data_IF_443759996805
#
_entry.id   IF_443759996805
#
_cell.length_a   1.000
_cell.length_b   1.000
_cell.length_c   1.000
_cell.angle_alpha   90.00
_cell.angle_beta   90.00
_cell.angle_gamma   90.00
#
_symmetry.space_group_name_H-M   'P 1'
#
loop_
_entity.id
_entity.type
_entity.pdbx_description
1 polymer ?
#
# COMPACT_ATOMS: atom_id res chain seq x y z
N UNK A 1 -30.13 -24.02 -8.62
CA UNK A 1 -29.05 -23.45 -9.83
C UNK A 1 -27.47 -23.78 -9.44
N UNK A 2 -27.31 -25.05 -9.40
CA UNK A 2 -26.24 -25.66 -9.42
C UNK A 2 -25.03 -25.19 -10.00
N UNK A 3 -23.83 -24.82 -9.92
CA UNK A 3 -22.69 -24.47 -10.45
C UNK A 3 -22.21 -22.73 -10.65
N UNK A 4 -22.91 -22.07 -9.92
CA UNK A 4 -22.80 -20.57 -9.91
C UNK A 4 -22.14 -20.01 -8.90
N UNK A 5 -20.58 -19.50 -9.75
CA UNK A 5 -19.69 -18.47 -8.53
C UNK A 5 -20.30 -17.09 -8.12
N UNK A 6 -20.40 -16.64 -7.27
CA UNK A 6 -20.56 -15.46 -6.89
C UNK A 6 -19.54 -14.20 -6.78
N UNK A 7 -20.03 -13.68 -7.35
CA UNK A 7 -19.40 -12.02 -7.75
C UNK A 7 -19.94 -10.56 -7.05
N UNK A 8 -18.89 -9.47 -6.54
CA UNK A 8 -18.93 -8.76 -5.89
C UNK A 8 -18.81 -7.51 -7.17
N UNK A 9 -19.69 -6.78 -7.93
CA UNK A 9 -19.65 -5.85 -9.04
C UNK A 9 -19.30 -4.56 -8.36
N UNK A 10 -18.28 -3.66 -8.32
CA UNK A 10 -18.28 -2.27 -8.76
C UNK A 10 -18.40 -1.61 -9.57
N UNK A 11 -19.21 -0.69 -9.68
CA UNK A 11 -19.57 0.52 -10.62
C UNK A 11 -18.44 1.21 -10.66
N UNK A 12 -17.63 1.38 -12.04
CA UNK A 12 -16.46 2.41 -11.90
C UNK A 12 -16.91 3.83 -12.58
N UNK A 13 -15.86 4.19 -12.39
CA UNK A 13 -16.33 5.36 -12.56
C UNK A 13 -14.91 6.03 -13.68
N UNK A 14 -14.79 6.53 -14.73
CA UNK A 14 -14.44 6.79 -15.83
C UNK A 14 -13.51 8.26 -15.75
N UNK A 15 -14.50 9.39 -14.83
CA UNK A 15 -13.57 10.27 -14.35
C UNK A 15 -12.33 9.99 -13.87
N UNK A 16 -12.37 8.98 -12.95
CA UNK A 16 -11.67 8.64 -12.49
C UNK A 16 -10.53 7.51 -12.25
N UNK A 17 -10.79 6.56 -13.68
CA UNK A 17 -10.22 5.32 -13.44
C UNK A 17 -10.49 4.51 -12.71
N UNK A 18 -11.92 4.50 -11.94
CA UNK A 18 -11.84 3.47 -10.57
C UNK A 18 -11.62 2.03 -10.51
N UNK A 19 -12.01 1.72 -12.16
CA UNK A 19 -11.97 0.13 -12.32
C UNK A 19 -10.55 -0.21 -12.68
N UNK A 20 -9.83 0.55 -13.36
CA UNK A 20 -8.66 0.43 -13.68
C UNK A 20 -8.02 0.36 -12.42
N UNK A 21 -7.91 1.87 -12.00
CA UNK A 21 -6.96 1.74 -10.83
C UNK A 21 -7.29 0.54 -9.59
N UNK A 22 -8.42 0.01 -9.09
CA UNK A 22 -8.31 -0.57 -8.26
C UNK A 22 -7.96 -2.20 -8.89
N UNK A 23 -8.05 -2.76 -10.68
CA UNK A 23 -7.31 -3.71 -11.18
C UNK A 23 -5.72 -3.47 -10.83
N UNK A 24 -5.45 -2.15 -11.29
CA UNK A 24 -3.70 -2.17 -10.49
C UNK A 24 -3.26 -2.16 -9.35
N UNK A 25 -4.01 -2.21 -8.19
CA UNK A 25 -4.18 -1.84 -7.15
C UNK A 25 -3.97 -3.44 -6.54
N UNK A 26 -5.06 -4.61 -7.35
CA UNK A 26 -5.31 -5.94 -7.01
C UNK A 26 -4.01 -6.95 -7.76
N UNK A 27 -3.77 -6.45 -8.90
CA UNK A 27 -2.25 -6.57 -9.52
C UNK A 27 -1.31 -6.80 -8.45
N UNK A 28 -0.75 -5.36 -8.45
CA UNK A 28 0.21 -5.25 -7.45
C UNK A 28 0.36 -5.85 -6.10
N UNK A 29 -1.02 -6.24 -5.23
CA UNK A 29 -1.45 -7.03 -4.22
C UNK A 29 -0.75 -8.59 -4.16
N UNK A 30 -1.47 -9.39 -5.71
CA UNK A 30 -1.08 -10.02 -5.96
C UNK A 30 0.44 -10.59 -6.22
N UNK A 31 1.26 -9.35 -6.72
CA UNK A 31 2.41 -9.60 -7.07
C UNK A 31 3.30 -9.37 -5.56
N UNK A 32 2.84 -8.60 -4.84
CA UNK A 32 3.73 -8.43 -3.73
C UNK A 32 3.28 -9.32 -3.05
N UNK A 33 2.44 -10.34 -2.99
CA UNK A 33 2.19 -11.88 -2.47
C UNK A 33 0.81 -12.14 -1.36
N UNK A 34 0.05 -10.56 -1.35
CA UNK A 34 -1.12 -10.78 -0.64
C UNK A 34 -2.02 -11.63 -1.38
N UNK A 35 -2.57 -12.17 -0.41
CA UNK A 35 -3.83 -13.09 -0.90
C UNK A 35 -4.92 -12.10 -1.57
N UNK A 36 -5.30 -12.44 -2.48
CA UNK A 36 -6.30 -12.22 -3.54
C UNK A 36 -7.14 -12.84 -3.93
N UNK A 37 -8.85 -12.64 -4.01
CA UNK A 37 -9.79 -13.54 -4.56
C UNK A 37 -9.35 -12.81 -6.36
N UNK A 38 -9.44 -13.99 -7.16
CA UNK A 38 -9.72 -13.74 -8.71
C UNK A 38 -10.39 -12.45 -8.91
N UNK A 39 -10.52 -11.78 -9.69
CA UNK A 39 -10.59 -10.28 -10.01
C UNK A 39 -10.63 -9.60 -11.68
N UNK A 40 -11.50 -9.08 -12.25
CA UNK A 40 -11.17 -8.45 -13.24
C UNK A 40 -11.82 -7.28 -13.66
N UNK A 41 -11.71 -6.80 -14.55
CA UNK A 41 -12.37 -5.59 -15.66
C UNK A 41 -13.94 -5.94 -16.23
N UNK A 42 -15.13 -5.43 -15.80
CA UNK A 42 -16.21 -6.30 -16.54
C UNK A 42 -16.77 -5.05 -17.21
N UNK A 43 -16.54 -4.97 -18.27
CA UNK A 43 -17.11 -4.15 -19.06
C UNK A 43 -18.92 -4.18 -19.81
N UNK A 44 -19.25 -3.37 -19.32
CA UNK A 44 -21.10 -3.41 -19.55
C UNK A 44 -21.77 -1.29 -20.29
N UNK A 45 -22.19 -1.72 -21.08
CA UNK A 45 -22.40 -0.37 -21.68
C UNK A 45 -21.48 0.41 -21.65
N UNK A 46 -20.46 0.46 -22.37
CA UNK A 46 -19.01 1.14 -22.18
C UNK A 46 -18.33 1.75 -21.70
N UNK A 47 -18.80 1.52 -20.31
CA UNK A 47 -18.56 1.39 -18.70
C UNK A 47 -17.49 0.24 -18.16
N UNK A 48 -16.30 0.58 -17.71
CA UNK A 48 -15.73 -0.31 -16.87
C UNK A 48 -16.02 -0.61 -15.55
N UNK A 49 -16.23 -1.47 -15.25
CA UNK A 49 -16.53 -2.00 -13.99
C UNK A 49 -15.80 -2.95 -13.35
N UNK A 50 -14.86 -2.62 -12.13
CA UNK A 50 -14.20 -4.10 -11.26
C UNK A 50 -15.09 -4.91 -10.70
N UNK A 51 -14.87 -6.35 -10.73
CA UNK A 51 -15.92 -7.42 -10.57
C UNK A 51 -14.80 -8.04 -10.14
N UNK A 52 -15.14 -8.89 -8.75
CA UNK A 52 -13.84 -9.75 -7.65
C UNK A 52 -14.80 -10.71 -7.23
N UNK A 53 -14.50 -12.02 -7.37
CA UNK A 53 -14.94 -13.38 -6.75
C UNK A 53 -15.36 -13.14 -5.28
N UNK A 54 -16.57 -13.67 -4.94
CA UNK A 54 -16.59 -13.49 -3.38
C UNK A 54 -16.18 -14.06 -2.73
N UNK A 55 -15.08 -14.28 -1.30
CA UNK A 55 -14.13 -15.11 -0.83
C UNK A 55 -15.49 -15.62 0.46
N UNK A 56 -16.68 -15.39 0.73
CA UNK A 56 -17.54 -15.82 1.53
C UNK A 56 -18.39 -16.71 1.17
N UNK A 57 -18.20 -17.48 -0.23
CA UNK A 57 -19.02 -18.29 -0.92
C UNK A 57 -18.13 -19.35 -1.10
N UNK A 58 -18.82 -20.27 -0.65
CA UNK A 58 -18.26 -21.84 -1.10
C UNK A 58 -19.51 -22.61 -1.71
N UNK A 59 -19.65 -22.55 -2.93
CA UNK A 59 -20.50 -23.16 -3.87
C UNK A 59 -22.45 -22.33 -3.50
N UNK A 60 -23.10 -22.75 -3.25
CA UNK A 60 -24.16 -22.68 -2.64
C UNK A 60 -24.21 -21.85 -0.69
N UNK A 61 -23.00 -22.68 -0.21
CA UNK A 61 -23.10 -21.74 1.49
C UNK A 61 -22.57 -20.73 1.40
N UNK A 62 -22.92 -20.41 2.53
CA UNK A 62 -22.57 -18.97 2.75
C UNK A 62 -21.10 -19.39 3.83
N UNK A 63 -20.33 -18.48 3.59
CA UNK A 63 -19.29 -19.23 4.64
C UNK A 63 -19.38 -18.18 6.04
N UNK A 64 -19.31 -18.50 7.42
CA UNK A 64 -19.25 -17.30 8.63
C UNK A 64 -18.67 -16.34 8.66
N UNK A 65 -18.60 -15.05 8.38
CA UNK A 65 -17.68 -14.43 7.92
C UNK A 65 -17.94 -12.78 8.72
N UNK A 66 -16.32 -12.89 9.80
CA UNK A 66 -16.64 -11.24 10.51
C UNK A 66 -15.49 -10.48 10.53
N UNK A 67 -16.01 -8.90 9.95
CA UNK A 67 -15.23 -7.55 10.05
C UNK A 67 -14.42 -7.90 11.47
N UNK A 68 -13.01 -6.97 11.56
CA UNK A 68 -11.98 -6.98 12.61
C UNK A 68 -13.25 -5.91 13.13
N UNK A 69 -13.83 -4.86 12.96
CA UNK A 69 -14.26 -3.59 13.31
C UNK A 69 -15.84 -4.95 14.18
N UNK A 70 -16.18 -5.88 13.16
CA UNK A 70 -17.11 -6.57 14.00
C UNK A 70 -16.46 -7.54 15.47
N UNK A 71 -15.64 -8.19 15.24
CA UNK A 71 -14.89 -8.80 16.35
C UNK A 71 -14.35 -8.33 17.10
N UNK A 72 -13.94 -7.20 17.33
CA UNK A 72 -13.68 -5.90 18.19
C UNK A 72 -13.57 -4.35 18.04
N UNK A 73 -14.69 -3.97 18.20
CA UNK A 73 -15.09 -2.78 17.91
C UNK A 73 -14.02 -1.22 18.45
N UNK A 74 -13.16 -1.94 19.78
CA UNK A 74 -12.37 -1.01 20.16
C UNK A 74 -11.05 -0.91 19.84
N UNK A 75 -11.06 -1.82 18.64
CA UNK A 75 -9.54 -2.01 17.62
C UNK A 75 -9.28 -1.06 16.88
N UNK A 76 -8.38 -0.18 17.08
CA UNK A 76 -8.00 0.90 16.01
C UNK A 76 -6.47 0.83 15.55
N UNK A 77 -6.06 0.00 15.87
CA UNK A 77 -4.39 -0.22 15.56
C UNK A 77 -4.18 -1.93 14.57
N UNK A 78 -2.89 -1.58 14.09
CA UNK A 78 -2.44 -3.17 13.57
C UNK A 78 -1.93 -3.91 14.71
N UNK A 79 -1.54 -3.11 15.68
CA UNK A 79 -0.96 -4.14 16.44
C UNK A 79 -2.45 -4.95 17.14
N UNK A 80 -4.07 -4.26 17.51
CA UNK A 80 -4.88 -4.84 18.39
C UNK A 80 -5.10 -6.00 17.15
N UNK A 81 -5.24 -5.89 15.24
CA UNK A 81 -5.43 -6.71 14.63
C UNK A 81 -4.80 -7.93 14.95
N UNK A 82 -3.12 -8.02 15.33
CA UNK A 82 -2.22 -8.83 15.57
C UNK A 82 -3.22 -9.74 16.81
N UNK A 83 -3.01 -8.79 17.80
CA UNK A 83 -3.62 -9.66 19.02
C UNK A 83 -4.77 -9.81 18.82
N UNK A 84 -5.58 -9.69 17.88
CA UNK A 84 -7.08 -10.50 17.50
C UNK A 84 -6.77 -11.62 16.87
N UNK A 85 -5.66 -12.03 15.53
CA UNK A 85 -5.30 -12.84 14.95
C UNK A 85 -4.90 -13.92 16.32
N UNK A 86 -4.39 -13.53 17.55
CA UNK A 86 -3.48 -14.21 18.06
C UNK A 86 -4.95 -15.00 18.86
N UNK A 87 -5.10 -14.12 19.29
CA UNK A 87 -6.50 -14.69 20.15
C UNK A 87 -7.42 -15.34 19.11
N UNK A 88 -7.83 -15.66 18.01
CA UNK A 88 -8.71 -16.56 17.42
C UNK A 88 -7.47 -17.87 16.53
N UNK A 89 -6.62 -17.98 17.15
CA UNK A 89 -5.35 -18.84 16.66
C UNK A 89 -5.04 -19.21 15.65
N UNK A 90 -4.75 -17.75 15.06
CA UNK A 90 -4.22 -17.78 13.35
C UNK A 90 -2.79 -18.28 12.99
N UNK A 91 -2.78 -18.71 11.81
CA UNK A 91 -1.17 -19.38 11.69
C UNK A 91 -0.52 -18.23 11.79
N UNK A 92 1.01 -18.04 12.27
CA UNK A 92 1.78 -17.08 11.99
C UNK A 92 1.87 -16.69 10.39
N UNK A 93 1.36 -17.07 9.30
CA UNK A 93 1.57 -17.18 8.33
C UNK A 93 0.66 -16.18 7.77
N UNK A 94 -0.98 -15.63 8.88
CA UNK A 94 -1.63 -14.82 8.54
C UNK A 94 -1.27 -13.56 9.14
N UNK A 95 -0.46 -13.60 10.54
CA UNK A 95 0.46 -12.16 11.21
C UNK A 95 1.04 -11.82 9.96
N UNK A 96 1.85 -12.61 9.68
CA UNK A 96 2.88 -12.28 7.97
C UNK A 96 1.84 -11.50 6.79
N UNK A 97 1.01 -12.22 6.49
CA UNK A 97 0.61 -11.68 5.77
C UNK A 97 -0.46 -9.60 6.14
N UNK A 98 -0.76 -9.57 7.90
CA UNK A 98 -1.25 -8.88 7.96
C UNK A 98 -0.13 -7.62 8.15
N UNK A 99 0.76 -8.11 8.22
CA UNK A 99 1.93 -6.63 8.14
C UNK A 99 2.38 -6.71 6.97
N UNK A 100 2.00 -7.52 5.80
CA UNK A 100 2.34 -7.05 4.47
C UNK A 100 1.30 -6.23 3.99
N UNK A 101 -0.16 -6.84 4.45
CA UNK A 101 -1.07 -5.45 3.95
C UNK A 101 -0.25 -4.12 4.29
N UNK A 102 0.25 -4.24 5.89
CA UNK A 102 -0.05 -3.35 6.63
C UNK A 102 1.51 -2.24 5.80
N UNK A 103 2.67 -2.78 5.14
CA UNK A 103 3.57 -1.96 4.41
C UNK A 103 2.74 -1.51 2.92
N UNK A 104 1.80 -2.36 2.53
CA UNK A 104 1.50 -2.17 1.29
C UNK A 104 0.60 -0.82 1.05
N UNK A 105 -0.12 -1.05 2.42
CA UNK A 105 -1.15 0.20 2.34
C UNK A 105 0.19 1.55 2.73
N UNK A 106 0.90 1.15 3.42
CA UNK A 106 1.92 2.51 3.58
C UNK A 106 2.46 2.87 2.48
N UNK A 107 2.96 1.75 1.94
CA UNK A 107 3.46 2.22 0.60
C UNK A 107 2.92 2.69 -0.71
N UNK A 108 2.01 2.30 -1.01
CA UNK A 108 0.76 2.72 -2.08
C UNK A 108 0.05 3.63 -1.69
N UNK A 109 0.33 4.11 -0.72
CA UNK A 109 -0.90 5.15 -0.10
C UNK A 109 -2.30 4.85 -0.53
N UNK A 110 -2.48 3.35 0.36
CA UNK A 110 -4.19 3.14 0.39
C UNK A 110 -4.42 3.57 1.96
N UNK A 111 -5.09 4.52 1.79
CA UNK A 111 -4.85 5.36 3.66
C UNK A 111 -6.60 4.89 3.98
N UNK A 112 -7.24 4.56 3.12
CA UNK A 112 -8.50 4.14 3.95
C UNK A 112 -8.75 2.39 4.56
N UNK A 113 -7.34 2.35 4.77
CA UNK A 113 -7.24 0.92 5.88
C UNK A 113 -7.89 0.59 7.53
N UNK A 114 -9.40 1.13 7.21
CA UNK A 114 -10.07 0.72 8.12
C UNK A 114 -10.25 -0.43 8.65
N UNK A 115 -10.85 -0.63 10.09
CA UNK A 115 -11.22 -2.06 10.85
C UNK A 115 -11.83 -2.73 9.69
N UNK A 116 -13.00 -2.14 8.71
CA UNK A 116 -13.95 -2.89 8.41
C UNK A 116 -13.14 -3.50 7.04
N UNK A 117 -12.12 -3.09 6.47
CA UNK A 117 -11.19 -3.90 5.23
C UNK A 117 -10.65 -5.02 5.70
N UNK A 118 -10.53 -5.42 6.90
CA UNK A 118 -9.78 -6.83 7.46
C UNK A 118 -10.74 -7.53 7.73
N UNK A 119 -11.23 -8.96 7.41
CA UNK A 119 -11.99 -9.84 7.43
C UNK A 119 -11.62 -11.58 8.03
N UNK A 120 -12.14 -11.69 9.13
CA UNK A 120 -12.31 -13.59 9.41
C UNK A 120 -13.00 -14.55 8.71
N UNK A 121 -12.84 -15.60 8.45
CA UNK A 121 -13.52 -16.57 7.93
C UNK A 121 -13.64 -17.34 8.62
N UNK A 122 -14.45 -18.57 9.16
CA UNK A 122 -14.78 -19.80 10.32
C UNK A 122 -15.34 -20.29 9.15
N UNK A 123 -14.66 -21.62 9.78
CA UNK A 123 -15.13 -22.95 8.85
C UNK A 123 -16.32 -23.68 9.63
N UNK A 124 -16.37 -24.77 9.27
CA UNK A 124 -17.32 -25.66 10.14
C UNK A 124 -16.70 -26.01 11.10
N UNK A 125 -15.74 -26.23 11.48
CA UNK A 125 -15.19 -27.03 12.64
C UNK A 125 -14.77 -25.76 13.77
N UNK A 126 -15.15 -23.98 13.73
CA UNK A 126 -15.27 -23.61 14.33
C UNK A 126 -13.91 -22.72 14.18
N UNK A 127 -12.90 -23.22 13.42
CA UNK A 127 -11.26 -22.67 12.70
C UNK A 127 -11.55 -21.40 11.93
N UNK A 128 -10.73 -20.59 12.67
CA UNK A 128 -10.67 -18.67 11.88
C UNK A 128 -9.58 -18.68 11.11
N UNK A 129 -9.51 -18.05 9.86
CA UNK A 129 -8.86 -17.69 9.03
C UNK A 129 -8.67 -16.31 8.88
N UNK A 130 -7.70 -14.80 8.24
CA UNK A 130 -7.79 -14.49 7.82
C UNK A 130 -7.99 -14.53 6.35
N UNK A 131 -9.27 -13.48 5.82
CA UNK A 131 -9.82 -13.40 4.72
C UNK A 131 -8.80 -13.26 3.89
N UNK A 132 -8.98 -13.32 2.19
CA UNK A 132 -8.43 -12.64 1.30
C UNK A 132 -8.38 -11.22 1.31
N UNK A 133 -7.22 -10.00 0.80
CA UNK A 133 -7.40 -9.04 1.44
C UNK A 133 -8.56 -8.31 -0.01
N UNK A 134 -9.27 -7.51 0.00
CA UNK A 134 -10.45 -6.60 -0.52
C UNK A 134 -10.13 -5.36 -0.42
N UNK A 135 -10.62 -4.61 -1.18
CA UNK A 135 -10.47 -2.61 -1.40
C UNK A 135 -9.94 -1.99 -0.83
N UNK A 136 -8.61 -2.60 -1.68
CA UNK A 136 -7.23 -2.20 -1.77
C UNK A 136 -7.47 -1.32 -2.94
N UNK A 137 -6.93 -0.05 -2.77
CA UNK A 137 -7.26 0.87 -4.42
C UNK A 137 -6.42 2.24 -3.23
N UNK A 138 -5.84 3.57 -4.47
CA UNK A 138 -5.49 4.49 -3.91
C UNK A 138 -6.90 5.70 -4.02
N UNK A 139 -7.13 5.85 -2.80
CA UNK A 139 -8.41 6.96 -2.41
C UNK A 139 -8.50 8.55 -3.18
N UNK A 140 -8.78 8.94 -4.42
CA UNK A 140 -9.27 9.74 -4.83
C UNK A 140 -10.31 10.19 -4.22
N UNK A 141 -9.54 11.87 -3.45
CA UNK A 141 -10.49 12.68 -2.71
C UNK A 141 -11.06 13.72 -3.94
N UNK A 142 -12.19 13.51 -4.57
CA UNK A 142 -12.68 13.77 -5.75
C UNK A 142 -13.40 15.37 -5.09
N UNK A 143 -13.27 15.52 -4.26
CA UNK A 143 -14.14 16.76 -3.37
C UNK A 143 -13.10 17.74 -2.60
N UNK A 144 -12.06 17.21 -2.36
CA UNK A 144 -11.17 17.79 -1.11
C UNK A 144 -11.54 17.55 -0.23
N UNK A 145 -12.50 16.44 0.27
CA UNK A 145 -13.30 16.54 1.88
C UNK A 145 -12.61 15.73 3.12
N UNK A 146 -11.48 14.95 2.28
CA UNK A 146 -10.74 14.15 3.06
C UNK A 146 -9.53 14.81 3.43
N UNK A 147 -9.50 15.61 4.75
CA UNK A 147 -8.66 15.79 5.57
C UNK A 147 -7.24 14.88 4.90
N UNK A 148 -6.07 15.48 5.42
CA UNK A 148 -4.96 14.82 5.15
C UNK A 148 -4.34 13.95 6.51
N UNK A 149 -5.65 13.39 6.61
CA UNK A 149 -6.01 12.32 7.86
C UNK A 149 -4.99 11.52 8.66
N UNK A 150 -3.97 11.03 7.03
CA UNK A 150 -3.18 9.71 7.15
C UNK A 150 -4.18 8.36 7.11
N UNK A 151 -3.24 7.13 7.35
CA UNK A 151 -3.92 6.03 7.61
C UNK A 151 -5.25 5.76 8.53
N UNK A 152 -6.32 5.23 8.60
CA UNK A 152 -7.58 4.56 9.39
C UNK A 152 -6.97 4.10 10.68
N UNK A 153 -6.12 3.37 10.36
CA UNK A 153 -5.63 2.50 11.71
C UNK A 153 -4.04 3.05 11.78
N UNK A 154 -4.06 3.15 13.60
CA UNK A 154 -2.41 3.41 14.14
C UNK A 154 -1.47 2.13 13.95
N UNK A 155 -0.40 2.82 13.47
CA UNK A 155 1.34 1.80 13.72
C UNK A 155 1.92 2.43 14.28
N UNK A 156 2.14 1.92 15.54
CA UNK A 156 2.64 2.52 17.06
C UNK A 156 2.53 3.77 17.26
N UNK A 157 1.13 4.02 17.57
CA UNK A 157 0.43 4.75 17.64
C UNK A 157 0.94 6.16 16.90
N UNK A 158 1.22 6.02 15.43
CA UNK A 158 0.72 7.02 14.18
C UNK A 158 -0.16 6.80 13.09
N UNK A 159 -0.45 7.72 13.15
CA UNK A 159 -0.96 7.70 11.26
C UNK A 159 -0.36 8.31 10.26
N UNK A 160 0.73 9.17 10.25
CA UNK A 160 1.25 9.22 9.35
C UNK A 160 2.71 9.25 9.46
N UNK A 161 3.34 9.48 8.47
CA UNK A 161 5.48 9.24 8.87
C UNK A 161 5.44 8.27 9.28
N UNK A 162 4.58 6.98 9.19
CA UNK A 162 5.12 5.57 9.34
C UNK A 162 6.26 5.49 8.71
N UNK A 163 7.74 5.35 9.44
CA UNK A 163 8.74 5.03 9.27
C UNK A 163 9.31 3.63 8.77
N UNK A 164 10.43 3.53 7.92
CA UNK A 164 10.80 2.20 7.43
C UNK A 164 11.18 1.70 9.30
N UNK A 165 11.67 2.25 9.93
CA UNK A 165 11.92 1.86 11.35
C UNK A 165 10.56 1.21 12.08
N UNK A 166 9.88 2.48 12.21
CA UNK A 166 8.55 1.81 12.62
C UNK A 166 7.56 0.58 11.98
N UNK A 167 7.72 0.43 10.91
CA UNK A 167 7.55 -0.79 10.24
C UNK A 167 8.37 -2.03 10.80
N UNK A 168 9.66 -1.76 10.94
CA UNK A 168 10.91 -3.33 11.39
C UNK A 168 10.48 -3.08 12.91
N UNK A 169 10.46 -2.31 13.62
CA UNK A 169 10.22 -2.30 14.78
C UNK A 169 8.74 -2.54 15.55
N UNK A 170 7.67 -2.63 14.80
CA UNK A 170 6.19 -3.56 14.54
C UNK A 170 6.59 -4.84 14.37
N UNK A 171 7.21 -5.07 13.51
CA UNK A 171 7.24 -6.32 13.25
C UNK A 171 7.91 -6.95 14.52
N UNK A 172 9.21 -6.51 14.94
CA UNK A 172 9.50 -7.37 15.90
C UNK A 172 9.03 -7.58 17.73
N UNK A 173 8.01 -6.20 17.72
CA UNK A 173 7.17 -5.97 18.45
C UNK A 173 6.46 -7.32 18.75
N UNK A 174 5.97 -7.49 17.07
CA UNK A 174 4.55 -8.65 17.29
C UNK A 174 5.41 -9.93 16.83
N UNK A 175 6.53 -10.00 17.07
CA UNK A 175 7.08 -11.18 16.80
C UNK A 175 7.05 -11.81 15.29
N UNK A 176 6.64 -10.76 14.16
CA UNK A 176 6.88 -10.80 12.44
C UNK A 176 8.03 -11.85 12.06
N UNK A 177 8.02 -12.75 11.82
CA UNK A 177 9.60 -13.02 10.79
C UNK A 177 9.88 -12.56 9.31
N UNK A 178 10.49 -12.39 9.06
CA UNK A 178 11.20 -12.24 7.78
C UNK A 178 10.41 -10.83 6.87
N UNK A 179 10.43 -10.01 8.13
CA UNK A 179 10.00 -8.69 7.45
C UNK A 179 10.46 -7.88 6.48
N UNK A 180 11.67 -8.13 6.71
CA UNK A 180 12.54 -7.26 5.76
C UNK A 180 12.38 -8.19 4.22
N UNK A 181 11.83 -9.09 4.24
CA UNK A 181 11.77 -10.23 2.72
C UNK A 181 10.48 -10.18 2.30
N UNK A 182 9.40 -9.53 3.31
CA UNK A 182 8.29 -8.99 3.07
C UNK A 182 7.86 -7.54 2.63
N UNK A 183 8.77 -6.57 3.43
CA UNK A 183 9.21 -5.40 2.88
C UNK A 183 9.51 -5.63 1.00
N UNK A 184 10.57 -6.23 0.77
CA UNK A 184 10.94 -5.98 -0.43
C UNK A 184 10.12 -6.37 -1.75
N UNK A 185 9.44 -7.38 -1.29
CA UNK A 185 8.41 -8.27 -1.65
C UNK A 185 7.57 -7.07 -2.63
N UNK A 186 6.67 -6.52 -1.30
CA UNK A 186 6.06 -5.09 -1.78
C UNK A 186 6.47 -3.89 -2.05
N UNK A 187 8.05 -3.55 -1.96
CA UNK A 187 8.84 -2.51 -3.01
C UNK A 187 8.42 -3.16 -4.20
N UNK A 188 9.05 -4.35 -4.51
CA UNK A 188 9.57 -5.21 -5.66
C UNK A 188 8.10 -4.67 -6.36
N UNK A 189 7.01 -4.79 -5.95
CA UNK A 189 5.59 -4.97 -6.42
C UNK A 189 5.22 -3.33 -7.25
N UNK A 190 5.32 -2.37 -6.01
CA UNK A 190 5.26 -1.04 -6.44
C UNK A 190 5.69 -0.61 -7.12
N UNK A 191 7.10 -0.42 -7.68
CA UNK A 191 7.89 -0.11 -8.75
C UNK A 191 7.35 -0.33 -10.11
N UNK A 192 6.38 -1.67 -9.96
CA UNK A 192 6.04 -1.93 -11.34
C UNK A 192 4.59 -0.74 -11.56
N UNK A 193 4.18 -0.39 -10.97
CA UNK A 193 2.75 0.26 -10.58
C UNK A 193 2.50 0.55 -11.98
N UNK A 194 3.56 1.70 -12.95
CA UNK A 194 3.40 2.88 -14.28
C UNK A 194 2.85 1.74 -15.27
N UNK A 195 4.18 0.11 -15.48
CA UNK A 195 3.19 -0.32 -16.00
C UNK A 195 2.66 -1.38 -16.13
N UNK A 196 2.02 -1.41 -14.85
CA UNK A 196 0.01 -2.14 -14.62
C UNK A 196 -0.44 -1.29 -15.00
N UNK A 197 -0.43 -0.07 -14.50
CA UNK A 197 -1.80 0.58 -14.48
C UNK A 197 -2.02 1.20 -16.37
N UNK A 198 -0.67 1.36 -16.81
CA UNK A 198 -0.82 1.25 -18.40
C UNK A 198 -1.28 -0.04 -19.35
N UNK A 199 -1.27 -1.05 -18.50
CA UNK A 199 -1.69 -2.31 -19.33
C UNK A 199 -3.72 -2.28 -18.58
N UNK A 200 -4.03 -1.70 -17.69
CA UNK A 200 -5.25 -1.74 -17.23
C UNK A 200 -5.57 -0.46 -18.39
N UNK A 201 -5.14 0.60 -18.85
CA UNK A 201 -5.80 1.71 -19.33
C UNK A 201 -5.96 2.90 -18.21
N UNK A 202 -5.43 2.96 -17.36
CA UNK A 202 -5.55 4.04 -16.00
C UNK A 202 -5.07 5.64 -16.84
N UNK A 203 -6.02 6.79 -16.64
CA UNK A 203 -5.41 7.61 -17.60
C UNK A 203 -4.52 8.27 -16.66
N UNK A 204 -3.72 8.82 -17.59
CA UNK A 204 -2.10 9.74 -17.41
C UNK A 204 -2.64 10.09 -15.87
N UNK A 205 -3.21 11.25 -16.08
CA UNK A 205 -3.07 12.10 -15.29
C UNK A 205 -3.20 11.08 -13.49
N UNK A 206 -3.99 10.37 -13.40
CA UNK A 206 -3.96 9.27 -12.09
C UNK A 206 -2.56 8.49 -12.18
N UNK A 207 -2.01 7.86 -12.95
CA UNK A 207 -1.02 7.16 -13.25
C UNK A 207 0.19 7.85 -12.52
N UNK A 208 0.60 9.68 -12.84
CA UNK A 208 1.23 10.12 -12.04
C UNK A 208 0.99 10.55 -11.18
N UNK A 209 -0.29 11.13 -10.98
CA UNK A 209 -0.58 11.11 -9.28
C UNK A 209 -0.67 10.17 -8.11
N UNK A 210 -0.82 8.53 -8.67
CA UNK A 210 -0.69 7.51 -7.90
C UNK A 210 1.11 7.57 -7.85
N UNK A 211 1.96 7.16 -8.74
CA UNK A 211 3.13 7.00 -9.03
C UNK A 211 3.90 7.99 -8.04
N UNK A 212 3.78 9.44 -7.88
CA UNK A 212 4.16 10.32 -7.08
C UNK A 212 4.06 9.98 -5.81
N UNK A 213 2.90 9.65 -5.39
CA UNK A 213 2.37 9.32 -4.02
C UNK A 213 3.11 7.96 -3.60
N UNK A 214 3.43 6.62 -4.24
CA UNK A 214 3.94 5.46 -4.33
C UNK A 214 5.57 5.92 -4.17
N UNK A 215 6.27 6.56 -4.94
CA UNK A 215 7.83 6.82 -5.06
C UNK A 215 7.76 8.13 -3.97
N UNK A 216 6.88 9.05 -3.18
CA UNK A 216 7.40 9.65 -1.78
C UNK A 216 7.36 8.96 -0.84
N UNK A 217 6.81 8.14 -0.72
CA UNK A 217 6.79 6.58 0.25
C UNK A 217 8.02 5.58 0.26
N UNK A 218 8.04 5.37 -0.61
CA UNK A 218 9.71 4.73 -1.15
C UNK A 218 10.99 5.55 -0.95
N UNK A 219 10.73 6.58 -1.52
CA UNK A 219 11.76 7.76 -0.99
C UNK A 219 12.21 7.66 0.67
N UNK A 220 10.70 7.99 1.27
CA UNK A 220 11.17 7.99 2.69
C UNK A 220 11.42 6.59 3.37
N UNK A 221 11.64 5.98 3.01
CA UNK A 221 11.82 4.42 3.02
C UNK A 221 13.39 3.58 2.88
N UNK A 222 13.68 4.87 2.40
CA UNK A 222 15.63 4.78 1.87
C UNK A 222 15.12 3.32 0.23
N UNK A 223 14.07 3.56 -0.60
CA UNK A 223 14.33 2.78 -2.01
C UNK A 223 14.07 3.33 -2.49
N UNK A 224 14.38 4.41 -2.89
CA UNK A 224 13.95 5.70 -4.55
C UNK A 224 14.72 4.71 -5.03
N UNK A 225 14.24 4.94 -6.25
CA UNK A 225 14.33 4.31 -7.73
C UNK A 225 15.65 5.23 -7.97
N UNK A 226 16.71 4.52 -8.48
CA UNK A 226 18.37 4.72 -8.54
C UNK A 226 18.15 5.14 -9.76
N UNK A 227 17.07 6.25 -10.42
CA UNK A 227 16.92 6.84 -11.46
C UNK A 227 16.64 8.19 -11.41
N UNK A 228 16.93 8.81 -10.29
CA UNK A 228 17.04 10.17 -10.17
C UNK A 228 18.19 10.48 -10.79
N UNK A 229 17.57 11.36 -12.01
CA UNK A 229 18.93 11.64 -12.79
C UNK A 229 20.27 12.62 -12.23
N UNK A 230 21.14 11.60 -12.05
CA UNK A 230 22.48 12.05 -11.61
C UNK A 230 22.57 13.81 -12.15
N UNK A 231 22.69 15.07 -11.64
CA UNK A 231 23.16 15.90 -11.84
C UNK A 231 24.17 16.41 -11.93
N UNK A 232 25.09 16.68 -12.91
CA UNK A 232 26.23 17.38 -13.48
C UNK A 232 26.29 19.01 -12.88
N UNK A 233 26.90 19.18 -11.17
CA UNK A 233 27.03 20.88 -10.92
C UNK A 233 28.63 20.88 -11.07
N UNK A 234 28.77 22.74 -11.56
CA UNK A 234 29.72 23.58 -11.19
C UNK A 234 29.56 23.83 -10.14
N UNK A 235 29.82 23.89 -9.04
CA UNK A 235 30.03 25.20 -8.05
C UNK A 235 31.44 25.45 -7.45
N UNK A 236 31.42 26.93 -7.44
CA UNK A 236 32.80 27.82 -7.52
C UNK A 236 33.67 27.16 -8.17
N UNK A 237 33.19 26.81 -9.57
CA UNK A 237 34.25 26.09 -11.07
C UNK A 237 34.73 24.96 -11.02
N UNK A 238 34.08 24.30 -9.43
CA UNK A 238 34.67 22.58 -9.19
C UNK A 238 33.39 21.95 -9.73
N UNK A 239 33.81 20.44 -10.73
CA UNK A 239 32.54 19.99 -10.90
C UNK A 239 32.03 18.60 -10.24
N UNK A 240 31.47 18.51 -9.89
CA UNK A 240 30.07 17.72 -9.33
C UNK A 240 29.91 16.57 -9.75
N UNK A 241 30.30 15.02 -10.39
CA UNK A 241 29.41 14.36 -10.74
C UNK A 241 28.30 13.55 -10.20
N UNK A 242 27.30 13.16 -10.83
CA UNK A 242 26.72 12.24 -9.90
C UNK A 242 26.25 13.10 -8.91
N UNK A 243 25.90 13.94 -8.76
CA UNK A 243 25.03 14.68 -7.59
C UNK A 243 23.66 14.43 -7.37
N UNK A 244 23.58 13.87 -6.12
CA UNK A 244 21.45 14.29 -5.59
C UNK A 244 21.31 14.80 -4.61
N UNK A 245 20.42 15.75 -4.94
CA UNK A 245 19.80 16.81 -4.36
C UNK A 245 18.21 15.92 -3.97
N UNK A 246 18.24 16.07 -2.37
CA UNK A 246 17.41 15.42 -1.62
C UNK A 246 16.50 16.89 -0.50
N UNK A 247 15.18 17.07 -0.62
CA UNK A 247 14.30 17.76 0.03
C UNK A 247 13.93 17.10 1.33
N UNK A 248 14.41 17.38 2.41
CA UNK A 248 13.88 16.90 3.72
C UNK A 248 12.35 17.85 3.75
N UNK A 249 11.68 17.11 4.62
CA UNK A 249 10.48 17.00 5.20
C UNK A 249 10.73 18.33 5.85
N UNK A 250 11.18 18.92 6.34
CA UNK A 250 11.88 20.51 7.18
C UNK A 250 11.73 21.59 5.71
N UNK A 251 11.81 21.16 4.57
CA UNK A 251 12.02 22.25 3.65
C UNK A 251 13.23 22.51 3.12
N UNK A 252 14.40 21.93 3.84
CA UNK A 252 15.94 21.84 3.83
C UNK A 252 16.34 21.03 2.48
N UNK A 253 17.08 21.67 1.43
CA UNK A 253 18.03 20.70 0.39
C UNK A 253 19.36 20.24 1.27
N UNK A 254 19.59 18.94 1.00
CA UNK A 254 20.51 18.25 0.76
C UNK A 254 21.28 17.74 -0.19
N UNK A 255 22.55 18.48 -0.72
CA UNK A 255 22.96 17.82 -1.73
C UNK A 255 24.37 16.69 -1.32
N UNK A 256 24.18 15.40 -2.16
CA UNK A 256 24.70 14.23 -1.86
C UNK A 256 25.92 14.13 -3.38
N UNK A 257 27.08 14.40 -3.02
CA UNK A 257 27.83 14.28 -3.94
C UNK A 257 29.21 13.28 -3.76
N UNK A 258 29.22 12.81 -4.50
CA UNK A 258 30.70 11.59 -4.48
C UNK A 258 32.37 12.25 -4.74
N UNK A 259 32.71 12.57 -3.57
CA UNK A 259 34.23 13.25 -3.78
C UNK A 259 35.38 12.30 -3.54
N UNK A 260 35.95 12.12 -4.22
CA UNK A 260 37.21 10.69 -4.31
C UNK A 260 36.76 9.35 -3.69
N UNK A 261 35.67 9.04 -4.01
CA UNK A 261 35.05 8.02 -3.90
C UNK A 261 34.39 7.38 -2.31
N UNK A 262 34.31 8.92 -2.03
CA UNK A 262 33.60 8.92 -1.13
C UNK A 262 31.83 9.69 -0.71
N UNK A 263 31.23 9.65 -0.59
CA UNK A 263 29.98 10.61 -0.71
C UNK A 263 29.92 11.25 0.66
N UNK A 264 29.97 12.44 0.39
CA UNK A 264 29.74 13.49 1.07
C UNK A 264 28.53 14.46 1.05
N UNK A 265 27.71 14.90 2.29
CA UNK A 265 26.03 15.42 2.38
C UNK A 265 26.76 16.81 2.75
N UNK A 266 26.14 17.52 2.01
CA UNK A 266 25.84 19.46 2.46
C UNK A 266 24.43 19.57 2.45
N UNK A 267 24.36 20.68 3.09
CA UNK A 267 23.11 21.60 3.42
C UNK A 267 23.27 22.86 2.62
N UNK A 268 22.16 22.75 1.58
CA UNK A 268 22.36 23.73 0.64
C UNK A 268 21.70 24.94 0.54
N UNK A 269 20.32 24.99 1.67
CA UNK A 269 19.94 26.12 2.02
C UNK A 269 18.15 26.01 2.85
N UNK A 270 18.68 26.66 3.55
CA UNK A 270 16.32 26.56 4.56
C UNK A 270 15.78 27.43 3.37
N UNK A 271 14.68 26.46 3.27
CA UNK A 271 13.50 27.42 2.24
C UNK A 271 12.96 28.72 3.42
N UNK A 272 13.54 29.67 3.37
CA UNK A 272 12.70 31.38 3.38
C UNK A 272 11.34 31.31 3.42
N UNK A 273 10.52 31.14 4.19
CA UNK A 273 9.11 30.95 3.95
C UNK A 273 9.24 32.69 4.30
N UNK A 274 9.24 33.48 3.10
CA UNK A 274 8.52 34.75 3.78
C UNK A 274 7.17 34.56 3.89
#
# INVERSE_FOLDING_TARGET
>A
LKDFDYYLLKFGNSQYSSAELEMAYHEMAVNAGISMMPSEIYETDGNKNFITKRFDRDRERKLHTQTLAAISPETESYEGLIAVCRKLHLPESDCQEVFRRLVFNILSNNTDDHTKNFSFIMDETGKWRLSPAYDLTYIIDAGGYLPNTGHCMYVRAKLHNISYDDAIEFAKDNGIRRADSIIQAVVGSLKQFRTIAQKYAVQDRWINTVEDAINRHLDLWGFANSNKTAVNLVINGTQYNNVRIEQTYKGNFHLYANINGAERKYVIGKNKSE
#
